data_IF_205925662827
#
_entry.id   IF_205925662827
#
_cell.length_a   1.000
_cell.length_b   1.000
_cell.length_c   1.000
_cell.angle_alpha   90.00
_cell.angle_beta   90.00
_cell.angle_gamma   90.00
#
_symmetry.space_group_name_H-M   'P 1'
#
loop_
_entity.id
_entity.type
_entity.pdbx_description
1 polymer ?
#
# COMPACT_ATOMS: atom_id res chain seq x y z
N UNK A 1 12.27 -4.54 -12.24
CA UNK A 1 11.79 -5.71 -11.92
C UNK A 1 12.83 -6.67 -11.36
N UNK A 2 12.54 -7.18 -9.91
CA UNK A 2 13.77 -7.78 -8.78
C UNK A 2 13.06 -9.47 -8.98
N UNK A 3 13.88 -10.34 -9.28
CA UNK A 3 14.68 -11.54 -9.23
C UNK A 3 14.44 -12.33 -7.47
N UNK A 4 13.84 -12.86 -7.50
CA UNK A 4 14.00 -13.55 -5.69
C UNK A 4 15.01 -14.73 -6.20
N UNK A 5 15.98 -15.09 -4.55
CA UNK A 5 16.86 -16.15 -4.82
C UNK A 5 16.59 -17.59 -5.24
N UNK A 6 17.05 -18.12 -5.87
CA UNK A 6 16.94 -19.52 -5.85
C UNK A 6 16.48 -20.24 -5.08
N UNK A 7 15.22 -20.82 -5.33
CA UNK A 7 14.32 -21.83 -4.51
C UNK A 7 13.93 -20.73 -4.07
N UNK A 8 13.02 -19.55 -4.18
CA UNK A 8 11.96 -18.64 -3.50
C UNK A 8 11.32 -18.14 -4.47
N UNK A 9 9.82 -19.18 -4.81
CA UNK A 9 9.21 -18.13 -5.69
C UNK A 9 7.76 -17.64 -4.99
N UNK A 10 7.60 -16.37 -5.73
CA UNK A 10 6.32 -15.48 -5.61
C UNK A 10 5.10 -16.44 -5.56
N UNK A 11 4.15 -16.37 -4.74
CA UNK A 11 2.27 -16.76 -4.87
C UNK A 11 2.11 -16.00 -5.57
N UNK A 12 2.70 -14.74 -6.31
CA UNK A 12 1.74 -13.88 -6.87
C UNK A 12 2.58 -13.72 -8.20
N UNK A 13 1.52 -14.30 -9.50
CA UNK A 13 2.19 -14.26 -10.92
C UNK A 13 2.42 -12.99 -11.48
N UNK A 14 3.58 -12.55 -11.70
CA UNK A 14 3.82 -10.72 -11.95
C UNK A 14 4.08 -11.46 -14.16
N UNK A 15 4.63 -10.39 -14.60
CA UNK A 15 5.34 -10.16 -15.90
C UNK A 15 6.09 -8.99 -16.08
N UNK A 16 7.45 -9.01 -16.48
CA UNK A 16 7.93 -7.31 -16.45
C UNK A 16 8.10 -7.67 -18.06
N UNK A 17 7.28 -8.00 -18.85
CA UNK A 17 7.24 -7.73 -20.45
C UNK A 17 6.04 -6.73 -21.09
N UNK A 18 5.32 -5.91 -20.14
CA UNK A 18 4.49 -5.19 -20.49
C UNK A 18 4.90 -3.70 -20.16
N UNK A 19 4.40 -2.52 -21.23
CA UNK A 19 4.51 -1.21 -20.46
C UNK A 19 4.03 -1.31 -19.30
N UNK A 20 4.57 0.18 -18.23
CA UNK A 20 3.99 0.54 -17.09
C UNK A 20 2.94 0.84 -17.27
N UNK A 21 2.24 1.38 -18.44
CA UNK A 21 1.07 2.21 -18.44
C UNK A 21 0.08 1.80 -18.76
N UNK A 22 0.34 -0.19 -19.08
CA UNK A 22 -0.62 -1.08 -19.35
C UNK A 22 -0.91 -1.69 -17.49
N UNK A 23 0.30 -2.12 -17.03
CA UNK A 23 0.46 -2.55 -15.51
C UNK A 23 -0.67 -1.15 -14.58
N UNK A 24 -0.06 -0.34 -14.54
CA UNK A 24 -1.01 0.88 -14.13
C UNK A 24 -2.50 0.87 -14.37
N UNK A 25 -2.74 0.46 -15.61
CA UNK A 25 -4.36 0.29 -16.14
C UNK A 25 -4.67 -0.26 -15.88
N UNK A 26 -4.26 -1.66 -15.69
CA UNK A 26 -5.08 -3.12 -15.35
C UNK A 26 -5.02 -3.35 -13.39
N UNK A 27 -4.01 -2.62 -12.73
CA UNK A 27 -4.41 -2.19 -11.35
C UNK A 27 -5.40 -1.13 -11.30
N UNK A 28 -5.80 -0.73 -11.84
CA UNK A 28 -6.95 0.62 -11.72
C UNK A 28 -8.01 0.64 -12.46
N UNK A 29 -8.26 -1.02 -13.19
CA UNK A 29 -9.55 -1.12 -13.60
C UNK A 29 -10.66 -1.74 -12.77
N UNK A 30 -10.96 -0.80 -11.94
CA UNK A 30 -12.02 -1.08 -10.75
C UNK A 30 -13.13 -1.84 -11.98
N UNK A 31 -13.71 -2.84 -11.26
CA UNK A 31 -14.95 -3.57 -12.15
C UNK A 31 -16.27 -2.34 -11.30
N UNK A 32 -17.26 -2.18 -12.78
CA UNK A 32 -18.35 -1.31 -13.12
C UNK A 32 -17.64 -0.01 -13.19
N UNK A 33 -16.37 0.63 -13.23
CA UNK A 33 -16.01 2.05 -13.86
C UNK A 33 -14.96 1.82 -15.20
N UNK A 34 -14.13 0.91 -15.34
CA UNK A 34 -13.88 0.74 -16.19
C UNK A 34 -14.06 -1.20 -16.61
N UNK A 35 -13.59 -1.05 -18.33
CA UNK A 35 -13.46 -2.35 -18.75
C UNK A 35 -12.67 -2.84 -18.34
N UNK A 36 -12.27 -4.25 -18.17
CA UNK A 36 -10.99 -5.47 -18.09
C UNK A 36 -10.21 -5.40 -19.34
N UNK A 37 -8.71 -5.52 -18.58
CA UNK A 37 -7.43 -5.19 -19.33
C UNK A 37 -7.22 -6.70 -19.69
N UNK A 38 -7.20 -6.99 -21.03
CA UNK A 38 -6.59 -8.40 -21.46
C UNK A 38 -5.22 -7.94 -21.74
N UNK A 39 -4.32 -8.89 -21.15
CA UNK A 39 -3.00 -8.79 -21.37
C UNK A 39 -2.35 -10.19 -22.28
N UNK A 40 -1.96 -10.59 -23.40
CA UNK A 40 -1.94 -11.78 -23.60
C UNK A 40 -3.08 -12.51 -23.18
N UNK A 41 -2.16 -13.61 -22.33
CA UNK A 41 -3.81 -14.48 -22.11
C UNK A 41 -4.22 -14.47 -20.96
N UNK A 42 -4.32 -12.85 -20.36
CA UNK A 42 -4.80 -12.76 -19.26
C UNK A 42 -6.05 -11.78 -19.06
N UNK A 43 -6.91 -11.60 -18.28
CA UNK A 43 -7.82 -10.87 -18.19
C UNK A 43 -7.85 -10.66 -16.98
N UNK A 44 -6.79 -9.06 -16.89
CA UNK A 44 -6.78 -8.19 -15.50
C UNK A 44 -7.70 -8.18 -14.83
N UNK A 45 -7.85 -6.96 -13.65
CA UNK A 45 -9.08 -6.26 -13.11
C UNK A 45 -8.21 -5.55 -12.13
N UNK A 46 -8.81 -4.68 -11.74
CA UNK A 46 -8.11 -3.32 -10.24
C UNK A 46 -8.13 -4.79 -9.43
N UNK A 47 -6.99 -4.07 -8.71
CA UNK A 47 -5.60 -5.02 -7.56
C UNK A 47 -6.64 -5.11 -6.44
N UNK A 48 -7.38 -3.92 -5.90
CA UNK A 48 -8.30 -3.34 -5.30
C UNK A 48 -9.51 -4.47 -4.61
N UNK A 49 -9.47 -5.40 -5.91
CA UNK A 49 -10.32 -6.43 -5.92
C UNK A 49 -10.13 -7.63 -5.06
N UNK A 50 -8.58 -7.87 -4.92
CA UNK A 50 -8.28 -8.92 -4.44
C UNK A 50 -7.67 -8.36 -2.75
N UNK A 51 -6.99 -7.36 -3.37
CA UNK A 51 -5.83 -6.42 -2.44
C UNK A 51 -5.96 -4.51 -2.26
N UNK A 52 -7.13 -4.64 -2.06
CA UNK A 52 -7.65 -3.17 -0.87
C UNK A 52 -6.14 -2.50 -0.32
N UNK A 53 -5.22 -3.42 0.49
CA UNK A 53 -4.86 -2.85 1.39
C UNK A 53 -3.03 -3.70 0.93
N UNK A 54 -2.37 -3.08 0.31
CA UNK A 54 -1.22 -4.54 -0.43
C UNK A 54 -0.19 -4.71 0.34
N UNK A 55 -0.23 -4.16 1.58
CA UNK A 55 0.74 -4.19 2.87
C UNK A 55 1.71 -5.05 3.08
N UNK A 56 0.41 -6.90 2.95
CA UNK A 56 0.77 -7.81 3.58
C UNK A 56 1.46 -8.48 1.88
N UNK A 57 1.19 -8.01 0.96
CA UNK A 57 1.91 -8.56 -0.31
C UNK A 57 3.24 -7.91 -0.67
N UNK A 58 3.51 -6.91 -0.11
CA UNK A 58 5.07 -6.15 -0.07
C UNK A 58 5.35 -6.14 0.81
N UNK A 59 5.33 -7.03 2.10
CA UNK A 59 5.99 -7.54 3.10
C UNK A 59 6.33 -8.55 3.17
N UNK A 60 5.18 -9.52 1.90
CA UNK A 60 5.82 -10.99 1.42
C UNK A 60 6.68 -10.92 0.52
N UNK A 61 6.74 -10.29 -0.30
CA UNK A 61 7.49 -9.89 -1.70
C UNK A 61 9.16 -9.46 -0.82
N UNK A 62 8.53 -8.38 -0.20
CA UNK A 62 10.36 -8.24 0.34
C UNK A 62 10.90 -9.07 1.41
N UNK A 63 10.14 -9.95 1.65
CA UNK A 63 11.02 -11.31 2.73
C UNK A 63 11.12 -12.45 1.40
N UNK A 64 10.94 -12.59 0.25
CA UNK A 64 10.86 -13.51 -0.73
C UNK A 64 12.62 -12.91 -0.99
N UNK A 65 12.94 -11.33 -0.98
CA UNK A 65 13.93 -11.02 -1.53
C UNK A 65 14.74 -11.10 -0.89
N UNK A 66 14.62 -10.22 0.48
CA UNK A 66 15.45 -10.37 1.77
C UNK A 66 15.12 -11.11 2.70
N UNK A 67 15.41 -12.82 2.84
CA UNK A 67 14.77 -13.71 4.08
C UNK A 67 15.14 -13.05 5.29
N UNK A 68 16.52 -12.75 5.62
CA UNK A 68 17.49 -12.63 6.59
C UNK A 68 17.39 -11.24 7.15
N UNK A 69 16.72 -9.88 6.66
CA UNK A 69 16.94 -8.93 6.59
C UNK A 69 15.69 -8.97 7.43
N UNK A 70 15.55 -7.57 8.61
CA UNK A 70 14.74 -7.49 9.56
C UNK A 70 13.99 -5.94 8.47
N UNK A 71 12.69 -6.11 8.97
CA UNK A 71 11.76 -4.79 8.32
C UNK A 71 12.11 -3.22 8.98
N UNK A 72 12.93 -2.63 8.43
CA UNK A 72 13.29 -1.23 9.32
C UNK A 72 12.53 -0.74 9.12
N UNK A 73 11.27 -0.30 8.78
CA UNK A 73 10.40 0.66 8.70
C UNK A 73 9.04 0.19 7.31
N UNK A 74 7.89 0.13 7.69
CA UNK A 74 6.83 0.14 6.61
C UNK A 74 5.53 0.81 6.70
N UNK A 75 5.54 2.05 5.41
CA UNK A 75 4.79 2.89 5.85
C UNK A 75 3.10 2.76 5.23
N UNK A 76 2.11 2.59 5.56
CA UNK A 76 1.26 1.94 5.19
C UNK A 76 0.10 2.98 4.85
N UNK A 77 -0.77 3.69 3.18
CA UNK A 77 -1.19 4.88 3.57
C UNK A 77 -2.55 4.71 2.99
N UNK A 78 -3.62 5.24 3.37
CA UNK A 78 -4.44 4.55 2.65
C UNK A 78 -5.42 5.73 2.31
N UNK A 79 -6.41 5.65 1.68
CA UNK A 79 -7.27 7.00 0.92
C UNK A 79 -7.96 7.15 1.72
N UNK A 80 -7.94 6.78 3.22
CA UNK A 80 -9.62 7.49 4.36
C UNK A 80 -10.00 6.66 4.65
N UNK A 81 -11.00 6.51 5.32
CA UNK A 81 -12.00 5.67 6.15
C UNK A 81 -12.83 6.81 6.26
N UNK A 82 -13.92 6.63 6.44
CA UNK A 82 -15.63 7.16 6.84
C UNK A 82 -16.18 5.77 7.32
N UNK A 83 -16.62 6.81 8.64
CA UNK A 83 -17.52 6.10 9.44
C UNK A 83 -18.71 6.02 8.71
N UNK A 84 -19.47 4.71 7.70
CA UNK A 84 -20.88 4.91 7.69
C UNK A 84 -21.48 4.62 9.09
N UNK A 85 -22.26 5.38 9.63
CA UNK A 85 -23.03 5.46 10.61
C UNK A 85 -23.92 4.61 10.12
N UNK A 86 -24.07 3.94 10.29
CA UNK A 86 -24.93 2.35 10.07
C UNK A 86 -26.40 2.47 10.79
N UNK A 87 -27.08 3.99 10.37
CA UNK A 87 -28.63 4.32 10.70
C UNK A 87 -28.82 3.04 10.53
N UNK A 88 -30.19 2.20 11.69
CA UNK A 88 -30.77 1.17 11.40
C UNK A 88 -31.77 1.92 10.75
N UNK A 89 -32.28 2.32 9.58
CA UNK A 89 -33.05 2.90 8.95
C UNK A 89 -33.31 2.42 7.58
N UNK A 90 -34.27 1.68 7.18
CA UNK A 90 -34.71 1.70 5.89
C UNK A 90 -33.69 0.41 4.80
N UNK A 91 -34.53 -0.19 4.45
CA UNK A 91 -34.28 -0.86 3.30
C UNK A 91 -34.77 0.12 1.80
N UNK A 92 -33.55 1.36 1.55
CA UNK A 92 -33.91 1.62 0.48
C UNK A 92 -32.65 0.65 -0.95
N UNK A 93 -33.29 -0.19 -1.82
CA UNK A 93 -33.20 -0.21 -2.80
C UNK A 93 -31.67 0.32 -3.34
N UNK A 94 -30.73 -0.25 -2.68
CA UNK A 94 -29.24 -0.12 -3.09
C UNK A 94 -29.12 -0.69 -4.62
N UNK A 95 -28.27 0.18 -5.42
CA UNK A 95 -27.95 0.69 -6.88
C UNK A 95 -26.78 -1.04 -6.72
N UNK A 96 -27.32 -1.87 -8.03
CA UNK A 96 -25.73 -2.85 -7.99
C UNK A 96 -24.50 -2.55 -7.60
N UNK A 97 -23.84 -1.50 -8.32
CA UNK A 97 -22.90 -0.43 -7.82
C UNK A 97 -22.72 -0.40 -5.93
N UNK A 98 -23.27 0.03 -5.19
CA UNK A 98 -23.14 0.51 -4.12
C UNK A 98 -23.34 -1.24 -3.33
N UNK A 99 -23.91 -2.39 -3.82
CA UNK A 99 -23.76 -3.44 -3.22
C UNK A 99 -22.55 -4.38 -3.75
N UNK A 100 -21.86 -3.81 -4.48
CA UNK A 100 -20.54 -4.42 -5.43
C UNK A 100 -19.63 -3.35 -4.44
N UNK A 101 -19.50 -2.24 -4.16
CA UNK A 101 -18.60 -1.31 -3.74
C UNK A 101 -18.59 -2.14 -2.11
N UNK A 102 -19.93 -2.38 -1.89
CA UNK A 102 -19.81 -2.81 0.04
C UNK A 102 -19.14 -4.44 -0.23
N UNK A 103 -19.24 -4.64 -0.58
CA UNK A 103 -19.08 -6.39 -1.10
C UNK A 103 -17.17 -6.46 -1.31
N UNK A 104 -17.05 -5.09 -2.05
CA UNK A 104 -15.63 -5.44 -2.40
C UNK A 104 -14.41 -4.69 -0.95
N UNK A 105 -15.50 -3.59 -0.39
CA UNK A 105 -15.12 -2.83 0.59
C UNK A 105 -14.92 -3.89 1.89
N UNK A 106 -16.22 -4.77 2.12
CA UNK A 106 -16.60 -5.72 3.17
C UNK A 106 -15.44 -7.33 3.19
N UNK A 107 -15.07 -7.63 1.53
CA UNK A 107 -13.98 -8.68 1.67
C UNK A 107 -12.63 -8.07 1.27
N UNK A 108 -12.50 -7.23 0.68
CA UNK A 108 -11.06 -6.63 0.52
C UNK A 108 -10.59 -5.69 2.13
N UNK A 109 -11.16 -6.68 3.13
CA UNK A 109 -10.95 -5.75 4.76
C UNK A 109 -9.53 -5.25 4.50
N UNK A 110 -9.26 -3.96 4.21
CA UNK A 110 -8.04 -3.18 4.57
C UNK A 110 -7.86 -2.85 6.53
N UNK A 111 -8.78 -2.97 7.17
CA UNK A 111 -8.65 -3.52 8.42
C UNK A 111 -8.02 -4.28 9.07
N UNK A 112 -8.63 -5.67 8.09
CA UNK A 112 -7.45 -7.07 9.21
C UNK A 112 -6.53 -7.05 8.43
N UNK A 113 -5.75 -6.42 7.44
CA UNK A 113 -4.93 -6.43 6.42
C UNK A 113 -3.85 -5.46 7.66
N UNK A 114 -4.57 -4.29 7.89
CA UNK A 114 -3.91 -3.32 9.27
C UNK A 114 -3.86 -3.90 11.05
N UNK A 115 -4.43 -4.66 11.30
CA UNK A 115 -4.80 -5.63 12.50
C UNK A 115 -3.22 -6.69 12.65
N UNK A 116 -3.85 -7.03 11.25
CA UNK A 116 -2.91 -8.12 11.52
C UNK A 116 -1.00 -7.72 11.34
N UNK A 117 -0.73 -7.17 10.31
CA UNK A 117 0.66 -5.93 10.69
C UNK A 117 0.40 -5.55 11.89
N UNK A 118 -0.02 -4.70 12.60
CA UNK A 118 -0.20 -4.03 13.61
C UNK A 118 0.53 -5.29 14.80
N UNK A 119 -0.35 -6.40 14.36
CA UNK A 119 -0.14 -7.45 15.82
C UNK A 119 1.11 -8.16 15.81
N UNK A 120 1.42 -8.17 14.46
CA UNK A 120 2.97 -9.06 13.83
C UNK A 120 4.21 -8.69 13.66
N UNK A 121 3.88 -6.80 14.19
CA UNK A 121 5.19 -6.12 13.65
C UNK A 121 5.84 -5.14 14.75
N UNK A 122 6.60 -4.81 14.94
CA UNK A 122 7.07 -4.35 16.35
C UNK A 122 6.38 -2.69 15.87
N UNK A 123 6.16 -1.97 16.79
CA UNK A 123 5.13 -0.89 16.85
C UNK A 123 6.52 0.09 16.36
N UNK A 124 7.24 0.20 16.73
CA UNK A 124 8.42 1.40 15.67
C UNK A 124 8.50 0.83 14.60
N UNK A 125 8.33 -0.16 13.50
CA UNK A 125 8.22 -0.46 12.23
C UNK A 125 7.25 -0.21 11.54
N UNK A 126 6.45 -0.43 12.23
CA UNK A 126 4.45 0.32 11.34
C UNK A 126 4.14 1.20 11.38
N UNK A 127 3.70 1.57 10.60
CA UNK A 127 3.24 2.86 10.58
C UNK A 127 1.97 3.41 9.53
N UNK A 128 0.79 2.93 10.12
CA UNK A 128 -0.38 3.20 9.15
C UNK A 128 -0.93 4.76 9.33
N UNK A 129 -1.31 5.43 7.82
CA UNK A 129 -1.67 6.40 7.86
C UNK A 129 -2.83 6.30 6.95
N UNK A 130 -3.92 6.73 7.85
CA UNK A 130 -4.98 6.59 6.86
C UNK A 130 -6.58 7.86 7.99
N UNK A 131 -6.53 8.64 7.16
CA UNK A 131 -7.62 9.82 7.90
C UNK A 131 -9.33 9.42 7.19
N UNK A 132 -9.53 10.58 8.82
CA UNK A 132 -10.73 10.11 9.31
C UNK A 132 -11.60 11.30 8.18
N UNK A 133 -12.02 10.40 6.90
CA UNK A 133 -12.98 11.30 6.40
C UNK A 133 -14.59 11.87 6.69
N UNK A 134 -14.88 13.53 6.46
CA UNK A 134 -15.90 14.11 7.29
C UNK A 134 -16.84 13.68 6.57
N UNK A 135 -17.08 13.11 5.07
CA UNK A 135 -18.24 12.56 4.29
C UNK A 135 -17.69 10.88 3.83
N UNK A 136 -18.79 10.57 3.44
CA UNK A 136 -18.34 9.15 2.39
C UNK A 136 -17.93 9.95 1.04
N UNK A 137 -16.59 9.11 0.53
CA UNK A 137 -16.69 9.76 -1.25
C UNK A 137 -16.72 8.22 -2.17
N UNK A 138 -17.30 8.69 -3.28
CA UNK A 138 -17.13 7.45 -4.15
C UNK A 138 -16.05 7.62 -5.09
N UNK A 139 -15.33 6.39 -5.80
CA UNK A 139 -14.55 6.36 -6.46
C UNK A 139 -14.31 7.58 -7.50
N UNK A 140 -15.40 7.53 -8.14
CA UNK A 140 -15.61 8.59 -9.02
C UNK A 140 -15.93 9.96 -8.85
N UNK A 141 -15.94 10.75 -7.44
CA UNK A 141 -16.32 11.46 -7.11
C UNK A 141 -15.28 12.64 -8.08
N UNK A 142 -15.79 13.84 -8.27
CA UNK A 142 -15.21 14.69 -9.13
C UNK A 142 -15.54 16.34 -8.71
N UNK A 143 -16.62 16.00 -8.15
CA UNK A 143 -17.32 17.49 -7.42
C UNK A 143 -15.97 18.40 -6.98
N UNK A 144 -15.40 19.23 -6.92
CA UNK A 144 -13.88 20.47 -6.23
C UNK A 144 -14.20 21.02 -5.19
N UNK A 145 -15.49 21.07 -4.87
CA UNK A 145 -15.87 21.57 -3.19
C UNK A 145 -15.61 19.85 -2.11
N UNK A 146 -16.18 18.82 -2.87
CA UNK A 146 -15.89 17.82 -1.72
C UNK A 146 -14.68 17.48 -1.97
N UNK A 147 -13.52 17.26 -3.13
CA UNK A 147 -12.67 17.15 -3.50
C UNK A 147 -11.46 18.23 -2.12
N UNK A 148 -12.00 19.76 -2.05
CA UNK A 148 -11.32 20.24 -1.43
C UNK A 148 -11.67 20.26 0.27
N UNK A 149 -12.81 19.95 0.62
CA UNK A 149 -12.99 18.65 1.79
C UNK A 149 -11.74 17.69 2.02
N UNK A 150 -11.75 16.85 1.14
CA UNK A 150 -10.63 15.95 1.13
C UNK A 150 -9.47 15.95 1.63
N UNK A 151 -8.91 17.13 1.31
CA UNK A 151 -7.77 17.71 1.02
C UNK A 151 -7.74 18.11 2.65
N UNK A 152 -8.82 19.01 3.24
CA UNK A 152 -8.91 20.06 4.49
C UNK A 152 -8.93 18.67 5.62
N UNK A 153 -9.27 17.41 4.93
CA UNK A 153 -9.54 16.39 6.23
C UNK A 153 -8.11 15.86 6.29
N UNK A 154 -7.68 15.14 5.57
CA UNK A 154 -6.10 14.75 5.26
C UNK A 154 -5.02 16.08 5.91
N UNK A 155 -5.16 17.37 5.28
CA UNK A 155 -4.60 18.22 6.84
C UNK A 155 -4.56 18.35 7.87
N UNK A 156 -5.72 18.30 8.68
CA UNK A 156 -6.27 17.86 10.00
C UNK A 156 -5.66 16.66 10.44
N UNK A 157 -5.70 15.97 9.57
CA UNK A 157 -5.34 14.38 10.16
C UNK A 157 -3.67 14.70 10.10
N UNK A 158 -2.88 15.04 9.46
CA UNK A 158 -1.73 15.18 9.71
C UNK A 158 -1.08 16.14 10.46
N UNK A 159 -1.77 17.06 10.67
CA UNK A 159 -1.39 18.39 12.47
C UNK A 159 -1.96 17.49 13.15
N UNK A 160 -3.47 16.72 13.49
CA UNK A 160 -3.51 15.53 14.21
C UNK A 160 -2.53 14.63 14.97
N UNK A 161 -1.39 14.01 14.03
CA UNK A 161 -1.00 13.00 14.20
C UNK A 161 0.92 13.53 13.63
N UNK A 162 1.15 14.78 13.80
CA UNK A 162 2.46 15.32 13.52
C UNK A 162 3.75 14.38 13.99
N UNK A 163 2.95 14.11 15.32
CA UNK A 163 3.90 13.10 15.97
C UNK A 163 4.73 12.00 15.11
N UNK A 164 3.35 11.24 14.63
CA UNK A 164 3.50 9.94 14.26
C UNK A 164 4.18 10.04 12.82
N UNK A 165 3.80 11.01 12.31
CA UNK A 165 4.93 11.31 11.15
C UNK A 165 5.67 11.76 11.29
N UNK A 166 6.31 12.56 11.88
CA UNK A 166 7.76 12.55 12.24
C UNK A 166 8.96 11.37 12.65
N UNK A 167 7.82 10.50 13.47
CA UNK A 167 8.54 9.41 13.98
C UNK A 167 8.72 7.95 12.88
N UNK A 168 7.96 8.21 11.66
CA UNK A 168 8.31 7.55 10.63
C UNK A 168 9.19 7.93 9.65
N UNK A 169 9.36 9.19 9.89
CA UNK A 169 10.12 9.85 8.98
C UNK A 169 11.52 9.86 9.66
N UNK A 170 11.76 10.33 11.07
CA UNK A 170 12.75 9.76 11.36
C UNK A 170 13.50 8.39 11.62
N UNK A 171 12.73 7.40 11.79
CA UNK A 171 12.80 5.80 11.63
C UNK A 171 13.32 5.36 10.19
N UNK A 172 12.78 6.28 8.73
CA UNK A 172 13.51 5.91 7.27
C UNK A 172 14.18 7.15 7.63
N UNK A 173 15.12 7.86 7.93
CA UNK A 173 15.94 8.37 8.05
C UNK A 173 17.18 8.17 8.62
N UNK A 174 16.92 6.82 10.01
CA UNK A 174 17.91 6.61 10.89
C UNK A 174 18.67 5.38 9.90
N UNK A 175 19.81 5.31 9.42
CA UNK A 175 21.16 4.41 8.77
C UNK A 175 20.73 2.99 9.80
N UNK A 176 20.20 1.75 8.95
CA UNK A 176 20.48 0.64 10.00
C UNK A 176 21.95 0.28 10.22
N UNK A 177 22.15 -0.33 11.76
CA UNK A 177 23.39 -0.96 12.18
C UNK A 177 24.18 -1.26 10.73
N UNK A 178 23.68 -2.25 10.06
CA UNK A 178 24.34 -2.99 9.25
C UNK A 178 24.55 -2.05 7.74
N UNK A 179 23.57 -1.27 7.26
CA UNK A 179 23.72 -0.64 6.65
C UNK A 179 24.91 0.59 6.54
N UNK A 180 25.22 0.98 7.85
CA UNK A 180 26.03 1.77 8.50
C UNK A 180 27.72 1.08 8.53
N UNK A 181 27.77 -0.29 8.83
CA UNK A 181 28.73 -0.80 8.86
C UNK A 181 29.24 -1.60 7.15
N UNK A 182 28.50 -1.95 6.62
CA UNK A 182 28.52 -2.23 4.99
C UNK A 182 29.29 -0.85 4.02
N UNK A 183 28.14 0.74 4.45
CA UNK A 183 29.10 1.40 3.59
C UNK A 183 30.77 1.81 4.53
N UNK A 184 30.79 1.42 6.14
CA UNK A 184 31.52 1.86 6.29
C UNK A 184 33.07 1.12 5.82
N UNK A 185 32.70 -0.52 5.67
CA UNK A 185 33.33 -1.51 5.05
C UNK A 185 33.45 -0.84 3.26
N UNK A 186 32.53 -0.60 3.04
CA UNK A 186 32.74 -0.27 1.41
C UNK A 186 33.50 1.02 1.35
N UNK A 187 33.75 2.09 2.20
CA UNK A 187 34.38 3.00 2.01
C UNK A 187 35.83 2.66 2.38
N UNK A 188 35.92 2.12 3.54
CA UNK A 188 37.60 1.54 3.72
C UNK A 188 37.76 0.82 2.67
N UNK A 189 37.23 -0.33 1.78
CA UNK A 189 37.46 -1.01 0.48
C UNK A 189 37.80 0.15 -0.86
N UNK A 190 36.61 1.40 -0.70
CA UNK A 190 37.54 2.80 -1.50
C UNK A 190 38.71 2.59 -1.07
N UNK A 191 38.80 3.60 0.02
CA UNK A 191 39.77 4.37 1.01
C UNK A 191 41.98 3.21 0.77
N UNK A 192 40.96 2.39 0.18
CA UNK A 192 42.60 1.19 0.19
C UNK A 192 42.52 0.56 -1.41
N UNK A 193 41.72 1.12 -2.25
CA UNK A 193 41.66 0.70 -3.46
C UNK A 193 41.40 -0.75 -3.81
N UNK A 194 40.48 -1.17 -2.78
CA UNK A 194 39.84 -2.55 -3.38
C UNK A 194 38.67 -2.11 -3.95
N UNK A 195 37.83 -0.91 -4.17
CA UNK A 195 36.45 -1.29 -4.64
C UNK A 195 36.50 -1.91 -6.12
N UNK A 196 35.77 -2.73 -6.40
CA UNK A 196 35.23 -3.51 -7.53
C UNK A 196 34.18 -2.72 -7.75
N UNK A 197 33.70 -1.88 -8.70
CA UNK A 197 32.22 -1.89 -8.60
C UNK A 197 31.81 -3.28 -9.30
N UNK A 198 30.69 -3.90 -9.02
CA UNK A 198 29.50 -4.82 -8.88
C UNK A 198 28.50 -4.16 -10.03
#
# INVERSE_FOLDING_TARGET
NYEPPAGRDSHYRGSTGHYLWQAIQASAAAPLYFEEVKLDNFVLQDGGVIANNPTAIGIHEAKLLWPEERLHCVVSVGNGRSVCVAYFNQLKFSNSLQKFNRIVDSATDTEAVHMCMHDLLDQNVYFRLNPYMSSPYGLDEIDPKKLEQMQNDAKLYVRRNILKIEDAAARLLQPTVLQRNVRRFEQWMDEKGMYSPR
#
